data_IF_357774294487
#
_entry.id   IF_357774294487
#
_cell.length_a   1.000
_cell.length_b   1.000
_cell.length_c   1.000
_cell.angle_alpha   90.00
_cell.angle_beta   90.00
_cell.angle_gamma   90.00
#
_symmetry.space_group_name_H-M   'P 1'
#
loop_
_entity.id
_entity.type
_entity.pdbx_description
1 polymer ?
#
# COMPACT_ATOMS: atom_id res chain seq x y z
N UNK A 1 -8.35 12.05 -25.91
CA UNK A 1 -6.91 12.28 -25.67
C UNK A 1 -6.21 11.15 -25.71
N UNK A 2 -5.30 11.00 -26.40
CA UNK A 2 -4.46 9.55 -26.63
C UNK A 2 -3.83 9.59 -25.81
N UNK A 3 -4.03 8.28 -24.23
CA UNK A 3 -2.79 7.76 -23.53
C UNK A 3 -1.57 7.42 -24.42
N UNK A 4 -0.68 7.99 -24.07
CA UNK A 4 0.46 7.36 -24.74
C UNK A 4 0.40 6.38 -24.67
N UNK A 5 1.51 5.18 -25.33
CA UNK A 5 2.18 3.70 -25.18
C UNK A 5 1.94 3.42 -23.78
N UNK A 6 2.02 4.00 -22.52
CA UNK A 6 2.39 3.53 -21.46
C UNK A 6 1.62 4.87 -20.04
N UNK A 7 0.81 5.75 -20.85
CA UNK A 7 0.09 6.49 -19.92
C UNK A 7 0.85 7.26 -19.27
N UNK A 8 2.05 8.30 -20.27
CA UNK A 8 2.63 9.07 -19.68
C UNK A 8 3.36 8.44 -18.57
N UNK A 9 3.77 7.34 -17.72
CA UNK A 9 4.52 7.20 -16.74
C UNK A 9 6.28 8.22 -16.75
N UNK A 10 6.10 8.63 -17.53
CA UNK A 10 7.93 10.01 -17.19
C UNK A 10 7.17 10.80 -16.44
N UNK A 11 5.64 11.46 -16.83
CA UNK A 11 5.00 12.42 -15.99
C UNK A 11 4.46 11.53 -14.82
N UNK A 12 4.43 11.05 -14.28
CA UNK A 12 3.88 10.36 -13.21
C UNK A 12 4.59 11.71 -12.05
N UNK A 13 3.80 11.83 -11.15
CA UNK A 13 3.86 12.91 -10.49
C UNK A 13 3.44 12.75 -8.82
N UNK A 14 2.79 11.98 -8.52
CA UNK A 14 2.16 10.82 -7.53
C UNK A 14 2.03 9.70 -7.22
N UNK A 15 1.91 9.01 -6.15
CA UNK A 15 1.90 7.60 -5.78
C UNK A 15 1.04 7.13 -6.51
N UNK A 16 -0.63 7.89 -6.36
CA UNK A 16 -1.81 7.25 -6.74
C UNK A 16 -1.35 7.13 -8.45
N UNK A 17 -1.55 7.88 -8.85
CA UNK A 17 -1.19 7.78 -10.41
C UNK A 17 0.13 6.39 -10.41
N UNK A 18 0.68 6.21 -9.75
CA UNK A 18 1.05 4.81 -9.80
C UNK A 18 0.27 3.52 -9.85
N UNK A 19 -0.29 3.73 -8.53
CA UNK A 19 -1.03 2.64 -8.32
C UNK A 19 -2.30 2.78 -9.94
N UNK A 20 -2.64 3.65 -10.10
CA UNK A 20 -3.68 3.66 -10.99
C UNK A 20 -2.87 2.94 -12.06
N UNK A 21 -1.74 3.63 -12.66
CA UNK A 21 -1.18 3.08 -13.88
C UNK A 21 -0.05 1.91 -14.07
N UNK A 22 -0.52 0.88 -13.31
CA UNK A 22 0.82 -0.67 -13.04
C UNK A 22 0.48 -1.27 -14.28
N UNK A 23 -0.08 -1.10 -15.10
CA UNK A 23 -0.27 -1.58 -16.18
C UNK A 23 0.40 -0.79 -17.35
N UNK A 24 0.72 0.04 -17.51
CA UNK A 24 1.85 1.00 -17.87
C UNK A 24 3.16 0.62 -17.81
N UNK A 25 3.60 0.21 -16.12
CA UNK A 25 4.66 -0.16 -15.54
C UNK A 25 4.73 -1.60 -16.14
N UNK A 26 4.04 -2.57 -16.05
CA UNK A 26 4.14 -3.45 -16.82
C UNK A 26 4.28 -3.49 -18.23
N UNK A 27 3.82 -3.02 -18.97
CA UNK A 27 4.41 -2.08 -20.52
C UNK A 27 5.51 -1.59 -20.77
N UNK A 28 5.80 -0.77 -19.64
CA UNK A 28 7.17 0.06 -19.60
C UNK A 28 8.51 -1.36 -19.80
N UNK A 29 8.61 -1.78 -18.58
CA UNK A 29 8.84 -3.05 -18.79
C UNK A 29 9.34 -4.05 -19.52
N UNK A 30 8.13 -4.61 -20.14
CA UNK A 30 7.97 -5.39 -20.93
C UNK A 30 8.97 -4.81 -22.79
N UNK A 31 8.93 -3.24 -22.93
CA UNK A 31 9.35 -3.10 -24.12
C UNK A 31 11.00 -2.60 -23.70
N UNK A 32 11.10 -2.44 -22.21
CA UNK A 32 12.98 -2.25 -22.19
C UNK A 32 13.62 -4.06 -22.18
N UNK A 33 12.05 -4.93 -22.11
CA UNK A 33 13.16 -5.99 -21.76
C UNK A 33 13.31 -6.41 -23.21
N UNK A 34 12.30 -6.44 -24.29
CA UNK A 34 12.64 -6.32 -25.74
C UNK A 34 13.35 -5.40 -26.74
N UNK A 35 13.98 -4.66 -26.17
CA UNK A 35 15.34 -3.99 -26.44
C UNK A 35 16.32 -4.31 -25.62
N UNK A 36 16.56 -5.30 -25.05
CA UNK A 36 17.87 -6.03 -24.32
C UNK A 36 18.50 -4.98 -23.26
N UNK A 37 17.59 -4.10 -22.11
CA UNK A 37 17.70 -3.03 -21.49
C UNK A 37 17.30 -3.82 -19.97
N UNK A 38 17.68 -4.79 -19.87
CA UNK A 38 17.14 -5.93 -18.83
C UNK A 38 17.56 -5.31 -17.28
N UNK A 39 18.38 -4.57 -16.92
CA UNK A 39 18.56 -3.75 -15.68
C UNK A 39 17.54 -2.90 -15.77
N UNK A 40 16.96 -2.04 -17.06
CA UNK A 40 16.30 -0.92 -16.27
C UNK A 40 14.54 -1.71 -16.50
N UNK A 41 14.08 -2.87 -17.24
CA UNK A 41 13.26 -3.81 -17.07
C UNK A 41 13.05 -4.02 -15.43
N UNK A 42 13.95 -4.49 -14.91
CA UNK A 42 14.21 -5.03 -13.46
C UNK A 42 13.73 -4.55 -12.82
N UNK A 43 14.15 -2.94 -12.74
CA UNK A 43 14.27 -2.17 -12.23
C UNK A 43 12.76 -1.57 -12.16
N UNK A 44 11.89 -1.25 -13.25
CA UNK A 44 10.81 -0.92 -13.43
C UNK A 44 9.87 -1.64 -13.02
N UNK A 45 10.23 -3.05 -12.84
CA UNK A 45 9.16 -3.89 -12.19
C UNK A 45 9.16 -4.38 -10.97
N UNK A 46 10.58 -3.99 -9.90
CA UNK A 46 10.70 -3.83 -8.74
C UNK A 46 9.89 -3.06 -8.37
N UNK A 47 9.01 -1.71 -9.24
CA UNK A 47 7.91 -0.75 -8.57
C UNK A 47 6.70 -1.37 -8.64
N UNK A 48 6.41 -2.33 -9.11
CA UNK A 48 5.17 -3.48 -8.56
C UNK A 48 5.20 -3.86 -7.44
N UNK A 49 6.53 -4.75 -7.20
CA UNK A 49 6.56 -4.95 -6.03
C UNK A 49 6.79 -4.29 -4.57
N UNK A 50 7.31 -3.23 -4.76
CA UNK A 50 7.32 -2.09 -3.80
C UNK A 50 6.13 -1.72 -3.62
N UNK A 51 5.24 -1.27 -4.39
CA UNK A 51 3.86 -0.88 -4.44
C UNK A 51 2.64 -2.04 -3.35
N UNK A 52 3.22 -3.44 -4.25
CA UNK A 52 2.34 -4.30 -3.50
C UNK A 52 3.01 -4.51 -2.05
N UNK A 53 3.76 -4.60 -1.48
CA UNK A 53 4.31 -4.58 -0.21
C UNK A 53 3.43 -3.77 0.36
N UNK A 54 3.77 -2.13 0.01
CA UNK A 54 3.20 -0.94 0.81
C UNK A 54 1.65 -1.09 0.58
N UNK A 55 0.88 -1.63 -0.22
CA UNK A 55 -0.04 -1.93 0.07
C UNK A 55 -0.41 -2.50 0.97
N UNK A 56 -0.56 -4.07 1.38
CA UNK A 56 -0.38 -4.94 2.13
C UNK A 56 -0.06 -4.19 3.36
N UNK A 57 1.12 -3.55 3.32
CA UNK A 57 1.23 -2.70 4.63
C UNK A 57 0.40 -1.91 5.26
N UNK A 58 -0.01 -1.15 4.32
CA UNK A 58 -1.22 0.21 4.78
C UNK A 58 -1.91 -0.67 5.24
N UNK A 59 -3.01 -1.38 4.37
CA UNK A 59 -3.93 -2.44 5.15
C UNK A 59 -3.80 -3.24 6.28
N UNK A 60 -3.38 -3.71 6.16
CA UNK A 60 -2.57 -4.34 7.50
C UNK A 60 -2.52 -3.37 9.22
N UNK A 61 -2.03 -2.03 8.59
CA UNK A 61 -1.93 -0.93 9.39
C UNK A 61 -4.09 -0.59 9.75
N UNK A 62 -4.49 -0.45 8.73
CA UNK A 62 -6.00 -0.14 8.87
C UNK A 62 -6.54 -1.06 9.76
N UNK A 63 -6.31 -2.28 9.28
CA UNK A 63 -7.12 -3.50 9.89
C UNK A 63 -6.76 -3.29 11.31
N UNK A 64 -5.70 -3.15 11.74
CA UNK A 64 -5.35 -2.91 13.19
C UNK A 64 -5.74 -1.76 14.14
N UNK A 65 -5.72 -0.74 13.18
CA UNK A 65 -6.63 1.00 13.63
C UNK A 65 -8.53 0.78 13.21
N UNK A 66 -9.23 -0.57 13.01
CA UNK A 66 -10.51 -0.64 12.33
C UNK A 66 -11.38 0.08 13.58
N UNK A 67 -11.04 -0.89 14.74
CA UNK A 67 -11.82 -0.50 15.87
C UNK A 67 -11.90 0.79 16.80
N UNK A 68 -10.28 1.62 16.58
CA UNK A 68 -10.57 2.48 16.86
C UNK A 68 -10.57 3.43 16.43
N UNK A 69 -10.64 3.76 14.83
CA UNK A 69 -11.26 4.26 13.80
C UNK A 69 -13.27 4.71 14.12
N UNK A 70 -13.39 3.56 14.24
CA UNK A 70 -15.28 3.28 14.37
C UNK A 70 -15.59 3.58 15.60
N UNK A 71 -14.64 4.17 16.66
CA UNK A 71 -15.03 3.98 18.24
C UNK A 71 -14.82 5.37 17.90
N UNK A 72 -14.03 6.31 17.57
CA UNK A 72 -13.76 7.52 17.30
C UNK A 72 -15.16 8.37 16.50
N UNK A 73 -15.38 8.06 15.41
CA UNK A 73 -16.55 8.20 14.59
C UNK A 73 -17.83 7.98 15.46
N UNK A 74 -17.94 7.08 16.35
CA UNK A 74 -19.23 7.05 17.07
C UNK A 74 -19.24 7.44 18.21
N UNK A 75 -17.78 7.82 18.61
CA UNK A 75 -18.25 8.93 19.75
C UNK A 75 -18.41 10.07 18.94
N UNK A 76 -18.15 10.96 18.29
CA UNK A 76 -18.44 11.84 17.02
C UNK A 76 -20.22 12.11 16.84
N UNK A 77 -20.63 10.99 16.46
CA UNK A 77 -21.78 10.69 16.51
C UNK A 77 -22.97 11.10 17.31
N UNK A 78 -22.34 10.59 18.82
CA UNK A 78 -22.97 10.43 19.87
C UNK A 78 -23.60 9.29 20.03
N UNK A 79 -23.14 8.14 19.33
CA UNK A 79 -23.87 6.88 19.26
C UNK A 79 -22.73 5.84 20.39
N UNK A 80 -21.21 6.47 21.10
CA UNK A 80 -20.53 5.57 22.05
C UNK A 80 -20.41 7.11 22.57
N UNK A 81 -19.24 6.57 23.60
CA UNK A 81 -19.21 7.22 24.54
C UNK A 81 -17.33 7.39 24.70
N UNK A 82 -16.94 8.58 25.75
CA UNK A 82 -15.31 8.94 25.98
C UNK A 82 -14.76 7.48 26.68
N UNK A 83 -15.89 6.99 27.17
CA UNK A 83 -15.23 5.70 27.99
C UNK A 83 -14.82 4.35 26.99
N UNK A 84 -15.24 4.42 25.80
CA UNK A 84 -15.84 3.53 24.91
C UNK A 84 -14.37 3.12 23.65
N UNK A 85 -13.96 4.85 23.56
CA UNK A 85 -13.26 4.80 22.54
C UNK A 85 -11.89 4.52 23.27
N UNK A 86 -11.72 4.96 24.72
CA UNK A 86 -10.20 4.85 25.58
C UNK A 86 -10.38 3.17 25.77
N UNK A 87 -10.86 2.76 25.70
CA UNK A 87 -11.48 0.95 26.06
C UNK A 87 -10.63 0.47 24.68
N UNK A 88 -10.98 0.97 23.19
CA UNK A 88 -10.51 0.43 21.93
C UNK A 88 -8.63 1.44 21.84
N UNK A 89 -8.48 2.18 22.45
CA UNK A 89 -7.37 3.12 22.78
C UNK A 89 -6.58 1.69 23.32
N UNK A 90 -6.78 1.67 24.44
CA UNK A 90 -6.12 0.66 25.21
C UNK A 90 -5.69 -0.69 24.84
N UNK A 91 -6.98 -1.57 24.49
CA UNK A 91 -6.64 -2.22 23.33
C UNK A 91 -5.38 -2.52 22.83
N UNK A 92 -5.38 -1.60 21.75
CA UNK A 92 -4.45 -1.26 20.11
C UNK A 92 -3.05 -0.72 20.97
N UNK A 93 -2.86 -0.55 22.26
CA UNK A 93 -1.87 -0.12 22.73
C UNK A 93 -1.32 -1.26 23.97
N UNK A 94 -1.99 -2.08 23.86
CA UNK A 94 -1.37 -3.62 24.44
C UNK A 94 -0.95 -4.55 23.20
N UNK A 95 -1.28 -4.21 22.05
CA UNK A 95 -0.61 -5.41 20.85
C UNK A 95 0.51 -4.40 20.83
N UNK A 96 1.54 -5.32 20.60
CA UNK A 96 2.53 -5.84 19.63
C UNK A 96 2.78 -4.61 18.71
N UNK A 97 3.66 -3.70 18.73
CA UNK A 97 4.49 -3.03 17.77
C UNK A 97 4.19 -3.42 16.43
N UNK A 98 3.73 -2.76 15.83
CA UNK A 98 3.13 -3.53 14.10
C UNK A 98 4.53 -3.88 13.31
N UNK A 99 5.36 -3.23 13.58
CA UNK A 99 6.92 -3.53 13.30
C UNK A 99 7.72 -4.90 13.51
N UNK A 100 6.94 -5.24 14.57
CA UNK A 100 7.49 -6.57 15.35
C UNK A 100 6.37 -7.54 14.76
N UNK A 101 5.57 -7.61 14.31
CA UNK A 101 4.82 -8.70 13.85
C UNK A 101 4.39 -8.92 12.12
N UNK A 102 5.39 -7.80 11.41
CA UNK A 102 5.09 -8.28 10.52
C UNK A 102 7.08 -8.36 9.37
N UNK A 103 6.53 -9.44 8.42
CA UNK A 103 7.91 -10.01 7.42
C UNK A 103 7.24 -10.01 6.10
N UNK A 104 8.06 -9.14 5.50
CA UNK A 104 7.68 -8.73 4.11
C UNK A 104 8.52 -9.37 3.18
N UNK A 105 7.87 -10.71 2.56
CA UNK A 105 8.80 -11.47 1.44
C UNK A 105 9.09 -10.25 0.33
N UNK A 106 10.34 -10.14 0.18
CA UNK A 106 10.35 -9.79 -0.60
C UNK A 106 10.92 -9.68 -2.02
N UNK A 107 10.71 -11.27 -2.04
CA UNK A 107 10.41 -11.95 -3.60
C UNK A 107 8.60 -11.81 -4.00
N UNK A 108 7.78 -11.80 -3.06
CA UNK A 108 6.37 -11.38 -3.50
C UNK A 108 5.56 -10.03 -2.98
N UNK A 109 5.98 -9.68 -2.32
CA UNK A 109 5.63 -8.20 -1.94
C UNK A 109 4.48 -8.35 -0.54
N UNK A 110 4.49 -10.01 -0.40
CA UNK A 110 3.53 -10.24 0.83
C UNK A 110 4.15 -10.22 2.21
N UNK A 111 3.16 -10.23 2.86
CA UNK A 111 2.86 -10.04 4.32
C UNK A 111 2.98 -11.69 4.38
N UNK A 112 3.97 -11.76 5.47
CA UNK A 112 4.29 -13.30 6.12
C UNK A 112 3.69 -13.04 7.47
N UNK A 113 2.89 -14.03 8.26
CA UNK A 113 2.62 -13.77 9.58
C UNK A 113 3.87 -14.39 9.94
#
# INVERSE_FOLDING_TARGET
MSGGSFDYLCEVASLKELLENKDGITGTAAVLRDRGHEAAAAETEAILSELAAMEAYVLARVERLRDVWKAAEWVVSGDWSEDDLAEDVRTLDAAPPFMDTLRIDTATGRIVK
#
